data_IF_543934299951
#
_entry.id   IF_543934299951
#
_cell.length_a   1.000
_cell.length_b   1.000
_cell.length_c   1.000
_cell.angle_alpha   90.00
_cell.angle_beta   90.00
_cell.angle_gamma   90.00
#
_symmetry.space_group_name_H-M   'P 1'
#
loop_
_entity.id
_entity.type
_entity.pdbx_description
1 polymer ?
#
# COMPACT_ATOMS: atom_id res chain seq x y z
N UNK A 1 8.97 -25.63 -18.48
CA UNK A 1 8.57 -24.53 -19.76
C UNK A 1 8.00 -23.10 -19.15
N UNK A 2 8.83 -21.98 -18.44
CA UNK A 2 8.14 -21.10 -17.31
C UNK A 2 7.85 -19.84 -18.23
N UNK A 3 7.26 -19.75 -19.06
CA UNK A 3 6.54 -18.14 -19.93
C UNK A 3 6.05 -17.76 -18.95
N UNK A 4 7.55 -16.84 -19.38
CA UNK A 4 7.16 -15.35 -18.69
C UNK A 4 5.98 -14.52 -19.08
N UNK A 5 4.82 -14.19 -18.41
CA UNK A 5 3.84 -13.68 -18.99
C UNK A 5 4.11 -12.54 -19.86
N UNK A 6 3.66 -12.14 -21.18
CA UNK A 6 4.62 -11.23 -21.83
C UNK A 6 3.86 -9.89 -22.10
N UNK A 7 4.12 -8.51 -21.66
CA UNK A 7 3.80 -7.23 -21.57
C UNK A 7 2.08 -6.91 -21.87
N UNK A 8 1.71 -7.73 -23.14
CA UNK A 8 0.09 -7.73 -23.23
C UNK A 8 -0.74 -8.12 -22.39
N UNK A 9 -0.56 -9.88 -22.01
CA UNK A 9 -0.88 -10.24 -20.68
C UNK A 9 -1.09 -10.05 -19.61
N UNK A 10 0.10 -9.31 -19.44
CA UNK A 10 0.43 -8.73 -17.93
C UNK A 10 -0.95 -7.39 -18.09
N UNK A 11 -1.05 -6.56 -18.95
CA UNK A 11 -2.14 -5.16 -19.14
C UNK A 11 -3.23 -5.66 -19.22
N UNK A 12 -3.79 -7.13 -20.13
CA UNK A 12 -5.23 -7.85 -19.64
C UNK A 12 -5.35 -8.11 -18.36
N UNK A 13 -4.17 -8.73 -17.96
CA UNK A 13 -4.92 -9.42 -16.35
C UNK A 13 -4.88 -7.86 -15.20
N UNK A 14 -4.29 -6.79 -15.69
CA UNK A 14 -4.38 -5.12 -14.57
C UNK A 14 -5.58 -4.83 -14.80
N UNK A 15 -5.78 -4.73 -15.77
CA UNK A 15 -7.20 -4.34 -16.43
C UNK A 15 -8.22 -5.13 -15.81
N UNK A 16 -8.09 -6.28 -16.05
CA UNK A 16 -9.56 -7.42 -15.40
C UNK A 16 -9.21 -7.15 -14.18
N UNK A 17 -8.19 -6.87 -13.07
CA UNK A 17 -8.16 -6.79 -11.91
C UNK A 17 -8.71 -5.69 -11.20
N UNK A 18 -8.41 -4.34 -11.99
CA UNK A 18 -8.75 -3.08 -11.61
C UNK A 18 -10.41 -3.20 -11.99
N UNK A 19 -11.06 -3.58 -12.80
CA UNK A 19 -12.24 -3.77 -13.57
C UNK A 19 -13.07 -3.97 -11.93
N UNK A 20 -12.48 -5.73 -11.31
CA UNK A 20 -13.33 -6.31 -10.44
C UNK A 20 -12.83 -5.09 -8.85
N UNK A 21 -11.48 -4.57 -9.01
CA UNK A 21 -11.76 -3.52 -7.90
C UNK A 21 -12.53 -2.46 -7.46
N UNK A 22 -13.05 -2.00 -8.89
CA UNK A 22 -13.74 -0.80 -8.90
C UNK A 22 -14.85 -1.20 -9.15
N UNK A 23 -15.57 -2.78 -9.52
CA UNK A 23 -17.03 -3.19 -9.34
C UNK A 23 -17.56 -2.90 -8.00
N UNK A 24 -19.03 -2.05 -8.24
CA UNK A 24 -19.77 -2.29 -6.69
C UNK A 24 -19.85 -3.76 -5.93
N UNK A 25 -19.93 -3.79 -4.89
CA UNK A 25 -19.95 -4.61 -3.78
C UNK A 25 -21.13 -5.39 -4.04
N UNK A 26 -21.61 -4.90 -4.56
CA UNK A 26 -23.36 -6.28 -4.47
C UNK A 26 -23.09 -6.99 -5.91
N UNK A 27 -22.41 -6.59 -6.78
CA UNK A 27 -21.99 -7.25 -7.93
C UNK A 27 -20.84 -8.26 -7.99
N UNK A 28 -20.00 -7.84 -7.38
CA UNK A 28 -18.16 -8.71 -7.10
C UNK A 28 -18.21 -9.53 -6.15
N UNK A 29 -19.45 -9.74 -4.79
CA UNK A 29 -19.44 -10.30 -3.75
C UNK A 29 -17.69 -9.84 -2.94
N UNK A 30 -17.45 -10.73 -2.28
CA UNK A 30 -16.40 -10.67 -1.38
C UNK A 30 -15.11 -9.97 -2.26
N UNK A 31 -14.25 -9.05 -2.28
CA UNK A 31 -13.24 -9.16 -2.88
C UNK A 31 -12.41 -10.18 -2.66
N UNK A 32 -12.00 -10.88 -1.84
CA UNK A 32 -11.27 -11.62 -1.50
C UNK A 32 -11.67 -13.37 -2.36
N UNK A 33 -12.88 -13.82 -2.84
CA UNK A 33 -13.86 -14.43 -3.66
C UNK A 33 -12.84 -14.42 -5.27
N UNK A 34 -13.46 -12.91 -5.50
CA UNK A 34 -13.45 -12.50 -6.88
C UNK A 34 -11.57 -12.44 -7.37
N UNK A 35 -10.63 -11.88 -6.38
CA UNK A 35 -9.18 -12.42 -6.42
C UNK A 35 -8.90 -13.80 -6.63
N UNK A 36 -9.24 -14.90 -6.25
CA UNK A 36 -9.37 -16.24 -6.00
C UNK A 36 -9.52 -16.66 -7.68
N UNK A 37 -10.56 -16.69 -8.05
CA UNK A 37 -11.80 -16.66 -9.08
C UNK A 37 -10.44 -15.71 -10.33
N UNK A 38 -9.79 -14.97 -9.85
CA UNK A 38 -9.11 -14.38 -11.04
C UNK A 38 -7.53 -15.34 -11.02
N UNK A 39 -7.23 -16.12 -10.10
CA UNK A 39 -6.08 -17.08 -10.00
C UNK A 39 -4.35 -16.51 -9.25
N UNK A 40 -5.32 -15.43 -7.91
CA UNK A 40 -4.36 -14.78 -6.72
C UNK A 40 -3.48 -16.19 -5.81
N UNK A 41 -3.92 -17.04 -5.99
CA UNK A 41 -3.10 -18.30 -5.05
C UNK A 41 -2.25 -18.75 -6.21
N UNK A 42 -2.46 -19.31 -7.27
CA UNK A 42 -1.60 -19.48 -8.29
C UNK A 42 -0.70 -18.38 -8.85
N UNK A 43 -0.92 -16.82 -9.00
CA UNK A 43 -0.22 -16.02 -8.66
C UNK A 43 1.05 -15.65 -8.51
N UNK A 44 0.50 -15.70 -7.23
CA UNK A 44 1.38 -15.44 -5.62
C UNK A 44 2.41 -16.70 -5.33
N UNK A 45 2.01 -17.98 -6.40
CA UNK A 45 2.55 -19.24 -6.12
C UNK A 45 4.00 -19.09 -7.16
N UNK A 46 3.31 -18.49 -8.58
CA UNK A 46 4.16 -18.48 -9.87
C UNK A 46 5.22 -17.86 -9.82
N UNK A 47 5.13 -16.55 -9.31
CA UNK A 47 5.02 -15.34 -9.75
C UNK A 47 4.93 -14.34 -8.56
N UNK A 48 5.67 -14.69 -7.66
CA UNK A 48 5.22 -13.58 -6.21
C UNK A 48 5.23 -12.08 -6.37
N UNK A 49 6.46 -11.73 -6.95
CA UNK A 49 7.11 -10.18 -7.41
C UNK A 49 5.93 -9.49 -7.66
N UNK A 50 5.78 -9.87 -8.83
CA UNK A 50 5.07 -9.39 -9.86
C UNK A 50 3.51 -9.64 -9.34
N UNK A 51 2.69 -10.62 -8.65
CA UNK A 51 1.67 -10.56 -8.46
C UNK A 51 1.55 -9.72 -7.26
N UNK A 52 2.69 -9.52 -6.29
CA UNK A 52 2.40 -8.59 -5.11
C UNK A 52 2.71 -7.13 -5.63
N UNK A 53 3.39 -7.08 -6.44
CA UNK A 53 3.34 -5.50 -7.28
C UNK A 53 1.80 -4.86 -7.67
N UNK A 54 1.70 -5.77 -8.72
CA UNK A 54 -0.01 -5.72 -9.72
C UNK A 54 -1.15 -5.56 -8.79
N UNK A 55 -1.66 -6.34 -7.46
CA UNK A 55 -2.40 -6.64 -7.02
C UNK A 55 -2.74 -5.48 -6.08
N UNK A 56 -1.42 -5.54 -5.17
CA UNK A 56 -1.31 -4.41 -4.21
C UNK A 56 -1.29 -3.01 -4.56
N UNK A 57 -0.85 -2.65 -5.52
CA UNK A 57 -0.50 -1.08 -6.57
C UNK A 57 -2.12 -0.70 -6.25
N UNK A 58 -3.04 -2.06 -7.37
CA UNK A 58 -4.24 -1.77 -7.76
C UNK A 58 -4.64 -1.41 -6.49
N UNK A 59 -5.05 -2.00 -5.27
CA UNK A 59 -5.84 -2.28 -4.15
C UNK A 59 -5.56 -0.69 -3.76
N UNK A 60 -4.21 -0.30 -3.76
CA UNK A 60 -3.99 1.72 -3.11
C UNK A 60 -4.75 2.68 -4.57
N UNK A 61 -4.27 2.25 -5.99
CA UNK A 61 -4.96 3.25 -6.53
C UNK A 61 -6.49 3.27 -6.52
N UNK A 62 -7.40 1.86 -6.69
CA UNK A 62 -8.56 1.67 -6.54
C UNK A 62 -9.28 2.28 -5.33
N UNK A 63 -8.45 2.30 -3.65
CA UNK A 63 -9.43 2.24 -2.71
C UNK A 63 -9.62 0.78 -2.14
N UNK A 64 -10.02 -0.49 -2.86
CA UNK A 64 -10.21 -1.43 -2.70
C UNK A 64 -9.59 -2.21 -1.94
N UNK A 65 -9.88 -3.14 -0.64
CA UNK A 65 -9.68 -3.82 -0.19
C UNK A 65 -9.52 -5.69 0.11
N UNK A 66 -8.45 -5.83 0.52
CA UNK A 66 -8.41 -7.61 0.58
C UNK A 66 -7.99 -7.98 1.50
N UNK A 67 -8.34 -9.26 2.02
CA UNK A 67 -7.48 -10.17 3.27
C UNK A 67 -6.88 -10.93 2.64
N UNK A 68 -5.62 -10.28 1.12
CA UNK A 68 -4.62 -11.08 0.54
C UNK A 68 -3.18 -10.94 1.29
N UNK A 69 -2.93 -9.63 2.32
CA UNK A 69 -1.84 -9.58 2.88
C UNK A 69 -1.66 -10.85 3.93
N UNK A 70 -3.16 -11.48 4.37
CA UNK A 70 -2.53 -12.76 4.46
C UNK A 70 -1.79 -13.98 4.12
N UNK A 71 -2.53 -14.20 2.58
CA UNK A 71 -2.02 -14.86 1.92
C UNK A 71 -0.42 -14.54 1.79
N UNK A 72 0.15 -13.56 1.55
CA UNK A 72 1.46 -12.96 0.75
C UNK A 72 2.08 -13.65 2.51
N UNK A 73 1.84 -13.42 3.80
CA UNK A 73 2.48 -14.07 4.85
C UNK A 73 2.79 -15.48 5.17
N UNK A 74 1.14 -16.05 4.70
CA UNK A 74 1.47 -17.28 4.52
C UNK A 74 2.39 -17.95 3.63
N UNK A 75 2.04 -17.84 2.64
CA UNK A 75 3.28 -18.11 1.48
C UNK A 75 4.57 -17.51 1.90
N UNK A 76 5.36 -16.53 2.44
CA UNK A 76 6.72 -16.38 2.74
C UNK A 76 6.75 -17.70 3.94
N UNK A 77 6.09 -18.02 4.71
CA UNK A 77 5.79 -18.59 5.46
C UNK A 77 5.78 -20.49 5.38
N UNK A 78 5.96 -20.60 4.20
CA UNK A 78 5.60 -22.04 3.65
C UNK A 78 4.28 -22.80 3.62
N UNK A 79 3.30 -21.97 4.18
CA UNK A 79 1.82 -22.16 4.50
C UNK A 79 0.83 -21.52 3.00
N UNK A 80 0.00 -22.92 3.23
CA UNK A 80 -1.05 -22.12 2.06
C UNK A 80 -2.16 -21.21 2.19
N UNK A 81 -2.74 -20.07 1.81
CA UNK A 81 -3.24 -19.49 1.68
C UNK A 81 -4.80 -19.84 1.98
N UNK A 82 -5.59 -18.79 2.92
CA UNK A 82 -6.73 -18.81 3.13
C UNK A 82 -6.93 -18.89 4.45
N UNK A 83 -6.01 -18.81 5.23
CA UNK A 83 -5.56 -18.47 6.39
C UNK A 83 -5.76 -17.06 7.17
N UNK A 84 -6.25 -16.97 8.29
CA UNK A 84 -5.37 -15.65 8.79
C UNK A 84 -4.28 -15.48 9.72
N UNK A 85 -3.17 -14.36 10.05
CA UNK A 85 -2.39 -14.17 10.66
C UNK A 85 -1.97 -13.26 11.67
N UNK A 86 -1.48 -13.57 12.37
CA UNK A 86 -1.26 -12.15 13.49
C UNK A 86 -0.31 -11.45 12.91
N UNK A 87 -0.16 -10.47 12.77
CA UNK A 87 0.46 -8.80 11.89
C UNK A 87 1.32 -7.82 12.89
N UNK A 88 2.29 -8.07 13.42
CA UNK A 88 3.01 -6.66 14.23
C UNK A 88 2.02 -5.28 13.70
N UNK A 89 1.61 -4.31 14.28
CA UNK A 89 1.38 -3.23 14.51
C UNK A 89 2.22 -2.16 15.03
N UNK A 90 1.99 -0.99 14.39
CA UNK A 90 3.05 0.21 15.17
C UNK A 90 2.35 0.24 16.32
N UNK A 91 3.29 0.67 17.59
CA UNK A 91 3.06 1.41 18.54
C UNK A 91 3.08 -0.34 19.55
N UNK A 92 3.56 -1.34 19.13
CA UNK A 92 3.86 -2.85 19.83
C UNK A 92 2.04 -3.31 20.13
N UNK A 93 1.34 -3.05 18.92
CA UNK A 93 0.06 -3.82 18.88
C UNK A 93 0.19 -5.30 18.01
N UNK A 94 -0.22 -6.17 18.62
CA UNK A 94 -0.49 -6.97 17.14
C UNK A 94 -1.95 -7.34 16.54
N UNK A 95 -2.24 -7.67 15.23
CA UNK A 95 -3.45 -7.49 14.49
C UNK A 95 -3.49 -8.69 13.27
N UNK A 96 -4.82 -9.29 13.53
CA UNK A 96 -5.28 -9.69 11.92
C UNK A 96 -6.31 -9.21 11.29
N UNK A 97 -6.17 -9.80 9.98
CA UNK A 97 -7.00 -9.00 8.89
C UNK A 97 -7.93 -10.28 9.09
N UNK A 98 -9.32 -9.75 9.45
CA UNK A 98 -10.27 -10.67 9.31
C UNK A 98 -11.21 -11.04 7.46
N UNK A 99 -11.39 -12.42 7.41
CA UNK A 99 -11.56 -12.70 5.77
C UNK A 99 -13.20 -12.46 6.05
N UNK A 100 -13.64 -12.27 7.03
CA UNK A 100 -15.80 -13.20 7.09
C UNK A 100 -15.93 -11.47 7.16
N UNK A 101 -15.21 -10.45 8.07
CA UNK A 101 -15.29 -9.16 8.28
C UNK A 101 -16.23 -8.92 9.22
N UNK A 102 -16.44 -9.89 10.20
CA UNK A 102 -17.91 -9.81 11.49
C UNK A 102 -17.02 -9.57 12.58
N UNK A 103 -17.85 -8.28 13.21
CA UNK A 103 -17.39 -8.37 14.56
C UNK A 103 -16.44 -7.79 15.76
N UNK A 104 -15.36 -7.13 14.38
CA UNK A 104 -14.28 -6.47 15.15
C UNK A 104 -14.48 -5.18 15.56
N UNK A 105 -13.82 -4.71 16.47
CA UNK A 105 -13.68 -2.82 16.83
C UNK A 105 -12.55 -2.41 16.08
N UNK A 106 -13.44 -1.27 14.88
CA UNK A 106 -11.73 -0.85 13.92
C UNK A 106 -10.20 -0.54 14.92
N UNK A 107 -9.35 -0.91 13.90
CA UNK A 107 -8.14 -0.48 14.19
C UNK A 107 -7.69 0.41 13.94
N UNK A 108 -7.54 1.10 14.49
CA UNK A 108 -6.86 2.74 14.29
C UNK A 108 -7.80 4.08 13.71
N UNK A 109 -7.69 4.48 12.61
CA UNK A 109 -8.49 5.40 11.96
C UNK A 109 -8.99 5.14 10.40
N UNK A 110 -8.95 4.18 9.93
CA UNK A 110 -9.73 3.72 8.94
C UNK A 110 -10.57 2.64 9.08
N UNK A 111 -12.01 2.77 9.73
CA UNK A 111 -12.69 2.02 9.44
C UNK A 111 -13.47 0.47 8.48
N UNK A 112 -12.97 1.00 7.23
CA UNK A 112 -13.02 0.19 6.35
C UNK A 112 -12.46 -0.63 6.81
N UNK A 113 -11.01 -0.76 6.52
CA UNK A 113 -9.94 -2.11 6.77
C UNK A 113 -10.65 -2.79 8.19
N UNK A 114 -10.77 -4.60 7.96
CA UNK A 114 -11.34 -5.30 8.51
C UNK A 114 -10.21 -6.07 9.74
N UNK A 115 -9.29 -4.85 10.64
CA UNK A 115 -8.37 -5.03 11.57
C UNK A 115 -8.86 -5.51 12.38
N UNK A 116 -8.35 -6.63 13.09
CA UNK A 116 -8.63 -6.41 14.47
C UNK A 116 -7.56 -7.00 15.44
N UNK A 117 -7.83 -5.99 16.84
CA UNK A 117 -6.84 -6.71 17.70
C UNK A 117 -6.67 -7.66 18.32
N UNK A 118 -5.30 -8.23 18.35
CA UNK A 118 -5.10 -9.54 19.38
C UNK A 118 -4.58 -8.97 20.66
N UNK A 119 -4.90 -10.13 21.70
CA UNK A 119 -4.46 -9.93 23.00
C UNK A 119 -2.93 -10.69 23.33
N UNK A 120 -2.92 -11.59 22.22
CA UNK A 120 -1.21 -12.74 22.08
C UNK A 120 -1.16 -11.99 20.54
N UNK A 121 0.73 -11.68 21.02
CA UNK A 121 1.34 -12.14 19.69
C UNK A 121 1.15 -13.25 19.13
N UNK A 122 1.60 -13.31 17.63
CA UNK A 122 1.79 -14.05 16.99
C UNK A 122 3.33 -14.96 16.62
N UNK A 123 3.30 -16.13 16.04
CA UNK A 123 4.42 -16.68 16.11
C UNK A 123 5.42 -15.95 14.92
N UNK A 124 6.57 -15.51 15.08
CA UNK A 124 7.47 -14.64 14.00
C UNK A 124 7.53 -15.25 12.89
N UNK A 125 7.10 -14.64 11.73
CA UNK A 125 7.09 -15.05 10.46
C UNK A 125 7.79 -13.44 9.73
N UNK A 126 8.50 -14.02 8.56
CA UNK A 126 9.26 -13.35 7.70
C UNK A 126 8.39 -12.54 7.28
N UNK A 127 8.37 -11.30 7.37
CA UNK A 127 8.07 -9.99 6.81
C UNK A 127 8.45 -9.10 5.49
N UNK A 128 9.21 -9.91 4.78
CA UNK A 128 10.22 -9.33 3.58
C UNK A 128 8.72 -9.35 2.48
N UNK A 129 8.22 -10.27 2.01
CA UNK A 129 7.09 -9.98 1.15
C UNK A 129 5.65 -9.10 1.45
N UNK A 130 5.26 -9.41 2.81
CA UNK A 130 4.46 -8.55 3.09
C UNK A 130 4.55 -7.08 3.37
N UNK A 131 5.96 -6.94 3.87
CA UNK A 131 6.99 -5.47 3.67
C UNK A 131 6.62 -4.69 2.23
N UNK A 132 6.72 -5.46 1.18
CA UNK A 132 6.43 -4.78 -0.22
C UNK A 132 5.88 -4.90 -0.76
N UNK A 133 4.68 -5.52 -0.02
CA UNK A 133 3.22 -5.76 -0.96
C UNK A 133 2.43 -4.66 0.05
N UNK A 134 2.78 -4.22 1.22
CA UNK A 134 2.11 -2.85 1.89
C UNK A 134 2.62 -1.54 1.57
N UNK A 135 4.23 -1.69 0.88
CA UNK A 135 4.78 -0.78 0.21
C UNK A 135 4.25 -0.36 -1.63
N UNK A 136 4.07 -1.14 -2.24
CA UNK A 136 3.02 -1.01 -3.35
C UNK A 136 1.46 -0.78 -2.92
N UNK A 137 1.08 -1.00 -1.42
CA UNK A 137 -0.15 -0.67 -1.41
C UNK A 137 -0.66 1.24 -1.55
N UNK A 138 0.54 0.92 -0.46
CA UNK A 138 1.17 2.82 0.07
C UNK A 138 1.32 3.81 -1.30
N UNK A 139 2.01 3.35 -1.86
CA UNK A 139 2.82 3.64 -3.23
C UNK A 139 1.47 3.90 -4.28
N UNK A 140 0.59 3.35 -4.58
CA UNK A 140 -1.00 2.76 -5.04
C UNK A 140 -1.78 4.22 -4.39
N UNK A 141 -2.26 4.05 -3.30
CA UNK A 141 -2.80 4.93 -2.04
C UNK A 141 -2.32 6.30 -2.56
N UNK A 142 -1.27 6.69 -2.67
CA UNK A 142 -0.76 8.40 -2.64
C UNK A 142 -0.73 8.52 -3.73
N UNK A 143 -0.39 7.89 -5.38
CA UNK A 143 -0.76 8.28 -6.66
C UNK A 143 -2.23 8.41 -6.73
N UNK A 144 -3.11 7.86 -6.29
CA UNK A 144 -4.59 8.18 -6.23
C UNK A 144 -5.31 9.44 -5.64
N UNK A 145 -4.15 9.94 -4.50
CA UNK A 145 -4.21 10.94 -3.68
C UNK A 145 -3.85 12.32 -4.45
N UNK A 146 -2.85 12.00 -5.62
CA UNK A 146 -1.91 12.69 -6.57
C UNK A 146 -2.73 13.45 -7.58
N UNK A 147 -3.20 11.82 -7.70
CA UNK A 147 -4.42 12.41 -9.18
C UNK A 147 -6.05 12.98 -8.91
N UNK A 148 -6.05 12.96 -7.68
CA UNK A 148 -7.21 13.65 -7.27
C UNK A 148 -6.91 14.98 -7.01
N UNK A 149 -5.94 15.08 -6.37
CA UNK A 149 -5.16 16.44 -5.90
C UNK A 149 -4.88 17.49 -7.17
N UNK A 150 -3.93 16.91 -8.17
CA UNK A 150 -3.89 17.35 -9.77
C UNK A 150 -5.25 17.45 -10.45
N UNK A 151 -6.39 17.09 -10.53
CA UNK A 151 -7.98 17.05 -10.92
C UNK A 151 -8.02 18.24 -10.73
N UNK A 152 -8.15 18.76 -8.86
CA UNK A 152 -8.65 19.85 -8.59
C UNK A 152 -8.31 20.79 -8.84
N UNK A 153 -6.85 21.14 -8.89
CA UNK A 153 -6.08 22.52 -9.39
C UNK A 153 -6.20 22.98 -11.09
N UNK A 154 -6.47 21.39 -11.47
CA UNK A 154 -7.12 22.19 -12.78
C UNK A 154 -8.10 22.51 -13.40
N UNK A 155 -9.02 21.86 -12.83
CA UNK A 155 -10.72 22.27 -12.87
C UNK A 155 -10.77 23.85 -12.26
N UNK A 156 -10.28 23.88 -11.04
CA UNK A 156 -10.59 24.58 -10.08
C UNK A 156 -9.62 26.40 -10.39
N UNK A 157 -10.84 27.34 -10.22
CA UNK A 157 -10.00 29.00 -10.72
C UNK A 157 -10.54 29.84 -9.64
N UNK A 158 -9.34 30.21 -9.11
CA UNK A 158 -9.51 31.55 -8.46
C UNK A 158 -8.72 32.19 -8.09
N UNK A 159 -8.80 33.60 -7.46
CA UNK A 159 -8.22 35.15 -7.76
C UNK A 159 -7.69 35.01 -9.51
N UNK A 160 -8.73 35.33 -10.13
CA UNK A 160 -8.42 35.49 -11.61
C UNK A 160 -7.87 34.30 -12.63
N UNK A 161 -7.27 33.11 -11.82
CA UNK A 161 -6.84 32.42 -13.38
C UNK A 161 -6.79 30.58 -12.33
N UNK A 162 -6.51 29.65 -13.05
CA UNK A 162 -6.52 28.08 -12.96
C UNK A 162 -5.78 28.15 -11.93
N UNK A 163 -5.90 27.30 -10.55
CA UNK A 163 -5.50 26.89 -9.39
C UNK A 163 -3.90 26.15 -9.93
N UNK A 164 -3.65 25.74 -11.01
CA UNK A 164 -2.64 25.10 -11.47
C UNK A 164 -1.42 26.12 -11.78
N UNK A 165 -1.55 27.82 -12.35
CA UNK A 165 -1.08 28.24 -12.22
C UNK A 165 -0.01 28.87 -11.21
N UNK A 166 -0.21 28.36 -9.74
CA UNK A 166 -0.03 29.20 -8.21
C UNK A 166 1.36 27.94 -8.21
N UNK A 167 2.45 28.70 -8.08
CA UNK A 167 3.74 27.98 -7.73
C UNK A 167 4.18 27.03 -6.70
N UNK A 168 3.43 27.18 -5.35
CA UNK A 168 3.49 26.69 -4.22
C UNK A 168 2.26 25.60 -4.36
N UNK A 169 1.58 25.17 -5.47
CA UNK A 169 0.55 24.18 -5.48
C UNK A 169 1.82 23.15 -6.13
N UNK A 170 1.89 23.84 -7.55
CA UNK A 170 3.16 22.80 -8.42
C UNK A 170 4.14 22.09 -7.71
N UNK A 171 4.63 23.07 -6.70
CA UNK A 171 5.63 22.46 -6.06
C UNK A 171 5.60 21.33 -5.15
N UNK A 172 4.06 21.23 -4.43
CA UNK A 172 3.89 20.36 -3.39
C UNK A 172 3.63 19.38 -4.38
N UNK A 173 2.72 19.57 -5.65
CA UNK A 173 2.60 17.91 -6.22
C UNK A 173 3.95 17.41 -7.07
N UNK A 174 4.92 18.11 -7.44
CA UNK A 174 6.22 18.11 -8.04
C UNK A 174 6.67 17.24 -6.74
N UNK A 175 6.96 17.77 -5.86
CA UNK A 175 7.77 17.09 -4.24
C UNK A 175 7.33 15.25 -4.25
N UNK A 176 5.72 15.69 -3.95
CA UNK A 176 5.03 14.70 -3.95
C UNK A 176 5.11 13.28 -5.17
N UNK A 177 5.52 13.84 -5.87
CA UNK A 177 5.46 13.10 -7.44
C UNK A 177 6.90 12.32 -6.98
N UNK A 178 8.22 13.13 -6.67
CA UNK A 178 9.44 12.58 -6.54
C UNK A 178 9.66 11.64 -5.37
N UNK A 179 8.86 11.84 -4.14
CA UNK A 179 8.56 10.92 -3.71
C UNK A 179 8.24 9.82 -3.15
N UNK A 180 7.17 9.78 -4.70
CA UNK A 180 6.44 8.56 -4.86
C UNK A 180 7.52 7.48 -6.12
N UNK A 181 8.18 8.13 -6.76
CA UNK A 181 8.88 7.48 -7.57
C UNK A 181 10.47 7.35 -7.02
N UNK A 182 10.74 7.92 -6.17
CA UNK A 182 11.94 7.58 -5.12
C UNK A 182 11.56 6.42 -4.37
N UNK A 183 10.42 5.89 -3.70
CA UNK A 183 9.32 4.73 -3.31
C UNK A 183 9.73 3.94 -3.89
N UNK A 184 8.94 4.05 -4.94
CA UNK A 184 8.80 3.61 -6.55
C UNK A 184 10.02 2.33 -6.50
N UNK A 185 11.23 2.75 -6.97
CA UNK A 185 12.80 2.48 -7.34
C UNK A 185 13.17 1.91 -5.52
N UNK A 186 12.59 1.93 -4.73
CA UNK A 186 13.22 1.10 -3.45
C UNK A 186 12.71 -0.13 -3.41
N UNK A 187 11.16 -0.48 -3.96
CA UNK A 187 10.03 -1.56 -3.79
C UNK A 187 10.92 -2.42 -5.33
N UNK A 188 11.11 -1.91 -6.33
CA UNK A 188 12.27 -2.66 -7.55
C UNK A 188 13.15 -3.19 -7.08
N UNK A 189 14.34 -2.47 -5.98
CA UNK A 189 15.19 -2.92 -5.72
C UNK A 189 15.69 -3.57 -4.20
N UNK A 190 14.14 -3.87 -3.84
CA UNK A 190 14.00 -4.89 -2.45
C UNK A 190 14.02 -6.57 -2.73
N UNK A 191 14.98 -7.02 -2.37
CA UNK A 191 15.40 -8.75 -2.45
C UNK A 191 15.74 -9.21 -0.93
N UNK A 192 15.46 -8.64 0.01
CA UNK A 192 15.76 -9.28 1.29
C UNK A 192 15.20 -8.39 2.24
N UNK A 193 15.64 -8.76 3.38
CA UNK A 193 14.93 -8.26 4.39
C UNK A 193 15.02 -6.76 4.69
N UNK A 194 16.23 -6.17 5.14
CA UNK A 194 16.73 -4.74 4.86
C UNK A 194 16.36 -3.84 3.97
N UNK A 195 16.06 -4.52 2.70
CA UNK A 195 15.90 -3.49 1.57
C UNK A 195 14.09 -3.77 1.68
N UNK A 196 13.75 -4.69 2.02
CA UNK A 196 12.20 -4.95 1.56
C UNK A 196 11.48 -3.27 3.05
N UNK A 197 12.50 -3.80 4.51
CA UNK A 197 12.43 -2.77 5.70
C UNK A 197 12.70 -1.35 4.93
N UNK A 198 13.63 -0.91 4.66
CA UNK A 198 13.91 0.02 3.80
C UNK A 198 12.85 0.63 2.61
N UNK A 199 12.40 -0.36 2.08
CA UNK A 199 11.61 0.26 0.79
C UNK A 199 9.97 0.47 1.36
N UNK A 200 9.51 -0.69 2.59
CA UNK A 200 8.17 0.17 3.11
C UNK A 200 8.11 1.42 3.99
N UNK A 201 9.69 1.67 4.68
CA UNK A 201 9.59 2.36 5.54
C UNK A 201 9.59 4.16 3.93
N UNK A 202 10.70 3.98 2.85
CA UNK A 202 10.28 5.04 2.22
C UNK A 202 8.79 5.26 1.05
N UNK A 203 8.01 3.98 1.15
CA UNK A 203 6.90 4.17 0.85
C UNK A 203 5.69 4.56 1.69
N UNK A 204 5.90 4.31 2.97
CA UNK A 204 4.99 5.34 4.19
C UNK A 204 5.38 6.80 3.98
N UNK A 205 6.33 6.98 3.94
CA UNK A 205 7.14 8.48 4.00
C UNK A 205 6.59 9.35 2.77
N UNK A 206 6.35 8.45 1.63
CA UNK A 206 6.18 9.11 0.44
C UNK A 206 4.22 9.25 0.46
N UNK A 207 4.09 7.94 0.75
CA UNK A 207 2.40 7.88 0.98
C UNK A 207 1.97 9.38 2.71
N UNK A 208 2.59 9.43 3.65
CA UNK A 208 2.27 10.31 4.48
C UNK A 208 2.59 11.84 3.65
N UNK A 209 3.52 11.98 2.87
CA UNK A 209 3.68 13.59 2.14
C UNK A 209 2.76 13.50 1.10
N UNK A 210 2.25 12.60 0.10
CA UNK A 210 1.17 12.64 -0.08
C UNK A 210 -0.23 13.10 0.01
N UNK A 211 -0.35 12.65 1.23
CA UNK A 211 -1.12 12.97 2.29
C UNK A 211 -1.48 14.33 2.53
N UNK A 212 -0.31 15.19 3.46
CA UNK A 212 -0.38 16.02 3.78
C UNK A 212 -0.89 17.59 2.56
N UNK A 213 0.13 16.87 1.26
CA UNK A 213 0.62 17.81 0.50
C UNK A 213 -0.71 18.10 -0.53
N UNK A 214 -1.14 16.65 -0.69
CA UNK A 214 -2.76 16.89 -1.63
C UNK A 214 -4.11 17.28 -0.94
N UNK A 215 -3.96 16.71 0.25
CA UNK A 215 -5.16 17.31 1.13
C UNK A 215 -4.73 19.22 1.55
N UNK A 216 -4.15 19.46 1.69
CA UNK A 216 -3.54 20.99 1.40
C UNK A 216 -3.76 21.54 0.05
N UNK A 217 -4.02 20.75 -1.01
CA UNK A 217 -3.89 21.34 -2.30
C UNK A 217 -5.67 21.50 -2.25
N UNK A 218 -6.18 20.15 -1.92
CA UNK A 218 -7.81 20.23 -1.99
C UNK A 218 -8.57 21.18 -1.21
N UNK A 219 -7.63 22.15 0.30
CA UNK A 219 -7.99 23.11 0.71
C UNK A 219 -8.78 22.35 1.47
N UNK A 220 -10.17 23.50 2.04
CA UNK A 220 -11.71 23.16 2.93
C UNK A 220 -12.23 21.77 2.43
N UNK A 221 -12.63 21.98 0.99
CA UNK A 221 -13.20 20.41 0.83
C UNK A 221 -12.01 18.94 1.16
N UNK A 222 -10.67 19.15 1.22
CA UNK A 222 -9.82 17.98 1.46
C UNK A 222 -9.87 17.44 2.91
N UNK A 223 -10.38 18.32 3.98
CA UNK A 223 -10.91 18.24 5.29
C UNK A 223 -12.54 17.44 5.36
N UNK A 224 -13.15 17.78 4.36
CA UNK A 224 -14.44 16.97 4.30
C UNK A 224 -14.70 15.33 4.15
N UNK A 225 -16.09 14.94 4.33
CA UNK A 225 -16.27 13.46 3.87
C UNK A 225 -16.82 13.31 2.82
N UNK A 226 -17.22 14.26 1.92
CA UNK A 226 -17.77 14.43 0.83
C UNK A 226 -16.50 14.35 -0.69
N UNK A 227 -15.46 14.63 -0.03
CA UNK A 227 -14.19 14.08 -1.51
C UNK A 227 -13.85 12.84 -1.19
N UNK A 228 -13.57 11.81 -1.96
CA UNK A 228 -13.24 10.46 -1.71
C UNK A 228 -11.44 10.62 -1.24
N UNK A 229 -10.95 11.64 -1.06
CA UNK A 229 -9.56 11.74 -0.70
C UNK A 229 -9.20 11.10 0.93
N UNK A 230 -9.79 11.93 1.43
CA UNK A 230 -10.12 11.56 3.31
C UNK A 230 -9.82 9.63 2.82
N UNK A 231 -10.63 9.39 2.03
CA UNK A 231 -10.50 7.70 2.66
C UNK A 231 -8.83 7.24 2.32
N UNK A 232 -7.86 7.63 1.17
CA UNK A 232 -6.70 7.19 1.03
C UNK A 232 -6.04 7.70 2.11
N UNK A 233 -6.42 9.22 2.48
CA UNK A 233 -5.33 9.75 3.83
C UNK A 233 -5.77 8.31 5.36
N UNK A 234 -6.80 8.53 5.41
CA UNK A 234 -7.28 7.22 6.54
C UNK A 234 -6.44 5.99 6.22
N UNK A 235 -6.17 5.07 5.07
CA UNK A 235 -6.33 4.27 4.29
C UNK A 235 -4.48 3.77 4.55
N UNK A 236 -3.70 5.39 3.99
CA UNK A 236 -2.34 5.45 4.15
C UNK A 236 -1.95 5.72 5.51
N UNK A 237 -2.64 6.18 6.85
CA UNK A 237 -2.45 6.21 8.38
C UNK A 237 -2.57 4.69 8.57
N UNK A 238 -3.14 3.55 8.31
CA UNK A 238 -3.74 2.38 8.65
C UNK A 238 -2.68 1.90 8.45
N UNK A 239 -2.32 1.59 6.69
CA UNK A 239 -1.37 0.90 6.70
C UNK A 239 -0.09 0.91 6.65
N UNK A 240 0.20 2.26 6.92
CA UNK A 240 1.31 2.77 7.81
C UNK A 240 2.25 2.27 9.04
N UNK A 241 1.01 1.97 9.84
CA UNK A 241 0.87 1.37 10.98
C UNK A 241 1.02 -0.22 10.52
N UNK A 242 1.08 -1.30 9.91
CA UNK A 242 1.20 -2.21 9.73
C UNK A 242 2.48 -2.68 9.15
N UNK A 243 2.98 -3.93 9.41
CA UNK A 243 4.18 -4.59 9.63
C UNK A 243 5.67 -3.27 9.49
N UNK A 244 4.97 -2.30 10.78
CA UNK A 244 5.61 -1.38 11.23
C UNK A 244 5.72 0.27 10.32
N UNK A 245 5.94 1.02 11.39
CA UNK A 245 5.42 2.37 10.54
C UNK A 245 6.75 2.86 9.79
N UNK A 246 6.64 3.77 8.67
CA UNK A 246 8.31 3.96 8.25
C UNK A 246 8.80 4.82 9.81
N UNK A 247 8.81 5.48 10.88
CA UNK A 247 9.02 5.89 11.61
C UNK A 247 10.01 4.63 12.51
N UNK A 248 9.00 3.59 12.75
CA UNK A 248 9.88 2.49 13.72
C UNK A 248 10.86 1.73 12.79
N UNK A 249 10.50 1.66 11.45
CA UNK A 249 11.23 1.28 10.37
C UNK A 249 12.68 1.67 10.13
N UNK A 250 12.68 3.04 10.07
CA UNK A 250 13.75 3.78 9.67
C UNK A 250 14.89 3.66 11.21
N UNK A 251 14.37 3.77 12.60
CA UNK A 251 14.65 3.58 13.40
C UNK A 251 15.41 1.81 13.52
N UNK A 252 14.79 1.28 13.56
CA UNK A 252 15.33 -0.27 12.67
C UNK A 252 16.59 -0.82 12.37
N UNK A 253 16.28 0.06 11.04
CA UNK A 253 17.36 0.17 9.59
C UNK A 253 18.86 0.18 10.23
N UNK A 254 18.26 1.72 11.22
CA UNK A 254 19.52 2.77 11.67
C UNK A 254 20.43 1.89 12.65
N UNK A 255 19.16 1.07 13.61
CA UNK A 255 19.69 0.25 14.78
C UNK A 255 20.59 -1.06 14.27
N UNK A 256 20.17 -1.91 13.11
CA UNK A 256 20.92 -2.81 12.41
C UNK A 256 22.19 -2.36 11.58
N UNK A 257 22.25 -1.62 11.06
CA UNK A 257 23.32 -0.81 10.33
C UNK A 257 24.59 -0.40 11.50
N UNK A 258 24.23 -0.15 12.88
CA UNK A 258 25.33 0.72 13.66
C UNK A 258 25.57 -0.85 14.48
N UNK A 259 24.63 -1.57 14.48
CA UNK A 259 24.99 -3.26 14.91
C UNK A 259 26.16 -3.55 14.29
N UNK A 260 26.07 -3.87 12.88
CA UNK A 260 27.18 -4.05 11.86
C UNK A 260 28.01 -4.01 11.41
N UNK A 261 28.31 -2.13 12.05
CA UNK A 261 29.28 -1.22 11.86
C UNK A 261 29.65 -1.21 10.07
N UNK A 262 28.73 -1.33 9.33
CA UNK A 262 28.87 -1.20 7.95
C UNK A 262 26.93 -0.87 7.31
N UNK A 263 27.07 -0.14 6.48
CA UNK A 263 25.77 -0.40 5.58
C UNK A 263 26.25 -1.56 4.98
N UNK A 264 25.48 -2.21 4.21
CA UNK A 264 25.56 -3.35 2.77
C UNK A 264 24.80 -1.99 1.55
N UNK A 265 25.68 -2.64 0.68
CA UNK A 265 25.39 -2.11 -0.87
C UNK A 265 23.25 -2.88 -0.94
N UNK A 266 22.97 -2.50 -0.99
CA UNK A 266 21.71 -3.01 -1.32
C UNK A 266 20.80 -2.84 -3.14
N UNK A 267 21.99 -2.09 -3.43
CA UNK A 267 21.55 -1.97 -5.20
C UNK A 267 22.67 -1.72 -6.03
N UNK A 268 22.80 -2.88 -7.09
CA UNK A 268 24.04 -2.52 -8.16
C UNK A 268 23.22 -2.17 -9.21
N UNK A 269 23.93 -0.68 -8.91
CA UNK A 269 23.35 0.40 -9.79
C UNK A 269 24.87 0.06 -11.35
#
# INVERSE_FOLDING_TARGET
MTGTMDDSERELLAEALRKTMTAPTDERGPLDGALADLGWPYMLAEAPTDAIRTVFRLLGETGAHAPVLNDVLLHEAGRPPGDTVPMPYAGGLWVCWDRDGVGAEPVGVDPELPLRVLTEPGAPVSLALGRQALGWWLVGTAHAMLTLARQHVLDRHQFGRPLASFQALRHKLAETLVALEGAESTLLAADGDLSSLLAKAASGRAALTAARHCQQTLGGTGFTAEHALHRHVKRTLALDGLLGSARELTREAGQLIAARGAAPRLVHL
#
